data_IF_787448214665
#
_entry.id   IF_787448214665
#
_cell.length_a   1.000
_cell.length_b   1.000
_cell.length_c   1.000
_cell.angle_alpha   90.00
_cell.angle_beta   90.00
_cell.angle_gamma   90.00
#
_symmetry.space_group_name_H-M   'P 1'
#
loop_
_entity.id
_entity.type
_entity.pdbx_description
1 polymer ?
#
# COMPACT_ATOMS: atom_id res chain seq x y z
N UNK A 1 -1.03 -26.21 9.39
CA UNK A 1 -0.26 -25.13 10.08
C UNK A 1 -1.12 -24.66 10.63
N UNK A 2 -1.63 -24.08 12.30
CA UNK A 2 -2.22 -23.15 12.61
C UNK A 2 -1.41 -22.04 12.97
N UNK A 3 -1.48 -21.14 12.34
CA UNK A 3 -0.39 -19.86 12.66
C UNK A 3 -1.41 -18.75 11.67
N UNK A 4 -0.50 -17.27 11.70
CA UNK A 4 -1.16 -16.65 10.81
C UNK A 4 -0.65 -16.22 9.06
N UNK A 5 -1.20 -15.69 8.49
CA UNK A 5 -0.16 -15.72 7.32
C UNK A 5 0.55 -14.67 6.89
N UNK A 6 1.87 -15.04 6.66
CA UNK A 6 3.12 -14.57 6.64
C UNK A 6 3.52 -14.56 5.29
N UNK A 7 3.68 -13.52 4.51
CA UNK A 7 4.34 -13.32 3.48
C UNK A 7 5.36 -12.76 3.22
N UNK A 8 7.19 -13.52 3.95
CA UNK A 8 8.21 -12.85 3.93
C UNK A 8 9.44 -13.82 3.69
N UNK A 9 10.45 -14.01 2.90
CA UNK A 9 11.57 -14.49 3.11
C UNK A 9 12.85 -13.79 3.12
N UNK A 10 14.18 -14.43 3.52
CA UNK A 10 15.25 -13.20 3.33
C UNK A 10 16.01 -13.70 1.81
N UNK A 11 16.34 -12.26 1.04
CA UNK A 11 16.60 -11.99 -0.03
C UNK A 11 15.49 -12.21 -1.07
N UNK A 12 14.33 -11.64 -0.72
CA UNK A 12 13.10 -10.76 -1.48
C UNK A 12 13.93 -9.69 -3.28
N UNK A 13 13.47 -10.44 -4.07
CA UNK A 13 13.53 -9.41 -5.04
C UNK A 13 12.45 -7.94 -4.87
N UNK A 14 12.65 -6.93 -5.42
CA UNK A 14 11.83 -5.69 -5.11
C UNK A 14 10.24 -5.57 -5.71
N UNK A 15 9.96 -6.55 -6.81
CA UNK A 15 8.55 -6.95 -6.84
C UNK A 15 8.22 -8.12 -5.77
N UNK A 16 9.22 -9.13 -5.29
CA UNK A 16 8.43 -10.02 -4.16
C UNK A 16 8.32 -9.34 -3.11
N UNK A 17 8.95 -7.95 -3.00
CA UNK A 17 8.70 -7.50 -1.54
C UNK A 17 7.37 -6.52 -1.60
N UNK A 18 7.02 -5.58 -2.84
CA UNK A 18 5.99 -5.30 -2.82
C UNK A 18 4.68 -6.57 -3.33
N UNK A 19 5.07 -7.13 -3.84
CA UNK A 19 3.99 -8.72 -3.76
C UNK A 19 3.53 -8.65 -2.58
N UNK A 20 4.50 -8.97 -1.61
CA UNK A 20 4.22 -9.51 -0.51
C UNK A 20 3.56 -8.69 0.75
N UNK A 21 3.66 -7.04 0.72
CA UNK A 21 2.88 -5.90 0.97
C UNK A 21 1.62 -6.18 0.31
N UNK A 22 1.30 -6.31 -0.75
CA UNK A 22 -0.03 -6.58 -1.38
C UNK A 22 -0.85 -7.60 -1.04
N UNK A 23 -0.17 -8.89 -0.53
CA UNK A 23 -0.68 -10.19 0.59
C UNK A 23 -1.17 -10.14 2.17
N UNK A 24 -0.43 -8.83 2.70
CA UNK A 24 -0.18 -8.71 3.73
C UNK A 24 -1.75 -7.27 3.85
N UNK A 25 -2.04 -6.81 2.58
CA UNK A 25 -3.27 -5.67 3.00
C UNK A 25 -4.42 -6.80 2.29
N UNK A 26 -4.39 -7.57 1.27
CA UNK A 26 -5.63 -8.09 0.78
C UNK A 26 -6.06 -9.45 1.67
N UNK A 27 -7.11 -9.05 2.54
CA UNK A 27 -7.74 -10.45 3.55
C UNK A 27 -8.67 -11.08 2.83
N UNK A 28 -8.86 -12.43 3.04
CA UNK A 28 -9.81 -13.15 2.49
C UNK A 28 -10.79 -12.91 2.88
N UNK A 29 -11.97 -13.09 1.51
CA UNK A 29 -13.29 -13.39 1.59
C UNK A 29 -14.07 -12.20 1.56
N UNK A 30 -13.24 -10.97 0.92
CA UNK A 30 -13.83 -9.44 0.68
C UNK A 30 -13.86 -8.97 2.23
N UNK A 31 -12.93 -9.11 2.95
CA UNK A 31 -12.69 -9.13 4.14
C UNK A 31 -11.64 -7.90 3.74
N UNK A 32 -11.50 -6.94 4.76
CA UNK A 32 -10.37 -5.74 4.81
C UNK A 32 -9.64 -5.56 6.05
N UNK A 33 -7.97 -5.01 5.84
CA UNK A 33 -7.98 -4.76 7.43
C UNK A 33 -8.75 -3.43 7.96
N UNK A 34 -8.37 -3.31 9.45
CA UNK A 34 -9.35 -2.25 9.91
C UNK A 34 -7.86 -1.55 11.01
N UNK A 35 -6.49 -1.95 10.87
CA UNK A 35 -5.45 -1.29 11.65
C UNK A 35 -4.13 -1.72 10.86
N UNK A 36 -3.30 -0.69 10.98
CA UNK A 36 -2.51 -0.94 10.34
C UNK A 36 -0.84 -0.74 11.20
N UNK A 37 -0.05 -1.75 11.76
CA UNK A 37 1.50 -1.53 11.95
C UNK A 37 2.27 -1.45 11.04
N UNK A 38 3.16 -0.40 11.03
CA UNK A 38 4.03 -0.14 9.78
C UNK A 38 5.27 -0.02 10.32
N UNK A 39 6.28 -0.06 9.92
CA UNK A 39 8.16 0.11 10.15
C UNK A 39 8.12 0.59 8.63
N UNK A 40 7.94 2.14 8.11
CA UNK A 40 8.89 2.96 7.19
C UNK A 40 7.78 3.42 6.14
N UNK A 41 6.60 2.97 6.34
CA UNK A 41 5.24 3.29 5.90
C UNK A 41 4.90 3.22 4.56
N UNK A 42 5.80 2.10 4.40
CA UNK A 42 4.77 1.15 3.11
C UNK A 42 3.93 1.22 2.94
N UNK A 43 3.56 0.04 3.41
CA UNK A 43 2.30 -0.53 3.47
C UNK A 43 0.99 0.89 4.03
N UNK A 44 1.26 1.91 4.02
CA UNK A 44 0.70 3.43 4.62
C UNK A 44 0.58 3.74 3.03
N UNK A 45 2.00 4.17 2.51
CA UNK A 45 1.96 4.65 1.04
C UNK A 45 1.20 4.09 0.19
N UNK A 46 1.29 2.38 0.08
CA UNK A 46 0.67 1.76 -1.21
C UNK A 46 -0.99 1.99 -1.21
N UNK A 47 -1.62 2.26 0.31
CA UNK A 47 -3.06 2.03 0.11
C UNK A 47 -3.24 3.71 -0.21
N UNK A 48 -2.58 4.75 -0.06
CA UNK A 48 -2.48 6.24 0.00
C UNK A 48 -2.57 6.55 -1.57
N UNK A 49 -1.51 5.80 -2.07
CA UNK A 49 -0.94 6.07 -3.96
C UNK A 49 -2.26 5.21 -4.37
N UNK A 50 -3.02 3.90 -3.97
CA UNK A 50 -4.29 3.02 -4.35
C UNK A 50 -4.93 4.20 -4.40
N UNK A 51 -5.70 4.76 -3.16
CA UNK A 51 -6.85 5.25 -3.26
C UNK A 51 -6.62 6.61 -4.46
N UNK A 52 -5.37 7.28 -4.63
CA UNK A 52 -5.26 8.45 -5.37
C UNK A 52 -5.69 7.64 -6.71
N UNK A 53 -5.06 7.32 -7.31
CA UNK A 53 -4.93 6.84 -8.54
C UNK A 53 -6.65 6.07 -9.22
N UNK A 54 -7.31 5.00 -7.89
CA UNK A 54 -8.48 5.30 -8.07
C UNK A 54 -9.22 6.37 -8.21
N UNK A 55 -9.36 7.15 -7.35
CA UNK A 55 -9.67 7.90 -7.44
C UNK A 55 -9.83 8.77 -9.27
N UNK A 56 -8.67 9.21 -9.18
CA UNK A 56 -7.96 9.80 -11.37
C UNK A 56 -8.28 8.67 -12.41
N UNK A 57 -9.02 7.34 -11.70
CA UNK A 57 -9.27 6.48 -12.74
C UNK A 57 -8.41 5.98 -13.34
N UNK A 58 -7.00 6.59 -13.54
CA UNK A 58 -5.81 5.42 -14.14
C UNK A 58 -4.71 6.06 -12.80
N UNK A 59 -3.54 5.36 -13.05
CA UNK A 59 -2.63 5.20 -12.54
C UNK A 59 -1.70 5.55 -13.47
N UNK A 60 -0.77 6.37 -13.22
CA UNK A 60 0.55 6.88 -14.17
C UNK A 60 1.34 6.09 -14.67
N UNK A 61 1.92 5.96 -16.14
CA UNK A 61 2.53 4.57 -16.75
C UNK A 61 4.24 4.59 -16.30
N UNK A 62 4.56 2.82 -15.70
CA UNK A 62 5.08 2.72 -15.08
C UNK A 62 6.71 3.74 -15.13
N UNK A 63 6.63 3.87 -16.89
CA UNK A 63 8.21 3.89 -17.58
C UNK A 63 8.17 5.24 -17.19
N UNK A 64 7.39 6.26 -16.51
CA UNK A 64 7.27 7.60 -16.43
C UNK A 64 8.08 7.62 -14.45
N UNK A 65 8.17 6.25 -14.08
CA UNK A 65 8.37 6.50 -12.45
C UNK A 65 10.27 6.83 -12.28
N UNK A 66 10.50 7.47 -11.04
CA UNK A 66 11.42 7.93 -11.14
C UNK A 66 12.56 7.06 -10.53
N UNK A 67 12.77 6.02 -10.12
CA UNK A 67 13.13 4.80 -10.03
C UNK A 67 12.53 3.92 -9.81
N UNK A 68 13.72 2.58 -9.69
CA UNK A 68 12.61 1.38 -10.27
C UNK A 68 11.82 0.80 -9.47
N UNK A 69 12.15 1.16 -8.00
CA UNK A 69 10.88 0.53 -6.65
C UNK A 69 9.49 1.16 -7.35
N UNK A 70 9.65 2.37 -7.48
CA UNK A 70 8.10 3.45 -7.98
C UNK A 70 8.01 2.94 -9.03
N UNK A 71 8.72 2.52 -10.35
CA UNK A 71 8.21 1.92 -11.27
C UNK A 71 7.27 0.44 -11.02
N UNK A 72 7.66 -0.36 -10.28
CA UNK A 72 7.30 -1.92 -9.97
C UNK A 72 5.96 -1.25 -8.42
N UNK A 73 5.74 0.07 -7.84
CA UNK A 73 4.50 0.30 -7.09
C UNK A 73 3.69 0.90 -8.39
N UNK A 74 3.80 1.50 -9.24
CA UNK A 74 2.76 1.82 -10.61
C UNK A 74 2.46 0.65 -11.12
N UNK A 75 3.31 -0.44 -11.52
CA UNK A 75 2.96 -1.58 -12.04
C UNK A 75 1.85 -2.01 -11.49
N UNK A 76 1.81 -2.40 -9.89
CA UNK A 76 1.17 -3.19 -8.94
C UNK A 76 -0.25 -2.23 -8.67
N UNK A 77 -0.34 -1.26 -8.97
CA UNK A 77 -1.40 -0.24 -9.16
C UNK A 77 -2.20 -0.15 -10.17
N UNK A 78 -1.43 -0.15 -11.62
CA UNK A 78 -2.32 -0.44 -12.69
C UNK A 78 -3.02 -1.87 -12.48
N UNK A 79 -2.10 -2.41 -12.07
CA UNK A 79 -2.75 -4.10 -12.24
C UNK A 79 -3.95 -4.24 -10.90
N UNK A 80 -3.76 -3.80 -9.62
CA UNK A 80 -4.80 -3.84 -9.09
C UNK A 80 -6.32 -2.78 -9.14
N UNK A 81 -5.64 -1.51 -10.21
CA UNK A 81 -6.85 -1.17 -10.62
C UNK A 81 -7.72 -1.23 -11.43
N UNK A 82 -6.88 -2.65 -13.01
CA UNK A 82 -7.97 -3.08 -13.53
C UNK A 82 -8.77 -4.07 -13.18
N UNK A 83 -8.23 -4.94 -12.06
CA UNK A 83 -8.76 -6.18 -11.53
C UNK A 83 -9.66 -5.97 -10.64
N UNK A 84 -9.25 -4.70 -9.63
CA UNK A 84 -10.66 -4.12 -8.52
C UNK A 84 -10.36 -2.67 -8.25
N UNK A 85 -11.00 -2.23 -9.33
CA UNK A 85 -11.26 -0.78 -9.42
C UNK A 85 -11.61 0.17 -7.98
N UNK A 86 -11.71 -0.68 -6.82
CA UNK A 86 -12.14 0.18 -5.96
C UNK A 86 -11.56 -0.18 -4.29
N UNK A 87 -10.47 -1.18 -4.21
CA UNK A 87 -9.84 -2.31 -3.61
C UNK A 87 -9.09 -1.62 -2.50
N UNK A 88 -8.14 -0.48 -2.74
CA UNK A 88 -8.01 0.54 -2.29
C UNK A 88 -8.69 1.62 -1.34
N UNK A 89 -9.58 1.96 -2.21
CA UNK A 89 -10.60 2.53 -1.17
C UNK A 89 -11.34 1.89 -0.48
N UNK A 90 -11.87 0.98 -0.54
CA UNK A 90 -12.27 -0.29 0.37
C UNK A 90 -11.26 -0.34 1.22
N UNK A 91 -10.52 -0.73 1.22
CA UNK A 91 -9.23 -0.92 2.65
C UNK A 91 -9.50 0.85 3.32
N UNK A 92 -9.09 1.63 2.58
CA UNK A 92 -8.69 2.84 3.52
C UNK A 92 -10.08 3.24 3.86
N UNK A 93 -10.77 2.70 3.91
CA UNK A 93 -12.31 3.08 4.27
C UNK A 93 -12.58 2.34 5.71
N UNK A 94 -12.01 1.10 5.63
CA UNK A 94 -11.93 0.23 7.27
C UNK A 94 -10.87 0.77 8.36
N UNK A 95 -10.02 1.22 7.78
CA UNK A 95 -8.43 1.56 8.97
C UNK A 95 -9.21 3.04 9.47
N UNK A 96 -9.06 2.01 10.74
CA UNK A 96 -8.60 3.03 11.98
C UNK A 96 -8.01 3.85 12.50
N UNK A 97 -6.90 3.55 12.24
CA UNK A 97 -5.29 4.33 12.33
C UNK A 97 -4.12 3.34 11.83
N UNK A 98 -2.48 3.75 11.80
CA UNK A 98 -1.75 3.36 11.88
C UNK A 98 -0.81 3.72 12.78
N UNK A 99 -0.13 3.03 13.06
CA UNK A 99 1.12 3.07 14.42
C UNK A 99 2.63 2.50 13.89
N UNK A 100 3.02 3.40 13.69
CA UNK A 100 4.03 3.99 12.65
C UNK A 100 5.50 3.79 13.78
N UNK A 101 6.68 2.46 13.38
CA UNK A 101 7.71 2.41 14.41
C UNK A 101 8.52 2.98 14.16
N UNK A 102 8.80 3.95 12.90
CA UNK A 102 10.94 4.32 12.34
C UNK A 102 10.21 5.96 12.13
N UNK A 103 11.30 6.65 12.20
CA UNK A 103 11.59 8.16 12.03
C UNK A 103 11.40 8.36 10.52
N UNK A 104 11.62 7.42 10.06
CA UNK A 104 11.38 7.49 8.27
C UNK A 104 9.97 7.93 7.76
N UNK A 105 9.04 6.71 8.32
CA UNK A 105 7.89 6.34 8.24
C UNK A 105 7.00 7.83 8.72
N UNK A 106 7.66 7.50 10.18
CA UNK A 106 6.95 9.18 10.58
C UNK A 106 7.38 10.47 9.76
N UNK A 107 8.15 10.37 8.99
CA UNK A 107 8.38 11.72 8.16
C UNK A 107 7.61 11.68 7.17
N UNK A 108 6.99 10.44 6.59
CA UNK A 108 6.31 10.49 5.34
C UNK A 108 4.45 10.48 6.42
N UNK A 109 4.37 10.40 7.23
CA UNK A 109 3.03 10.71 7.65
C UNK A 109 3.13 12.09 7.81
N UNK A 110 4.23 12.86 8.55
CA UNK A 110 4.07 14.00 8.80
C UNK A 110 3.60 15.42 7.17
N UNK A 111 4.71 14.68 6.74
CA UNK A 111 4.34 15.08 4.75
C UNK A 111 2.55 14.77 4.70
N UNK A 112 2.47 13.47 4.71
CA UNK A 112 0.89 13.79 4.21
C UNK A 112 -0.61 14.28 5.31
N UNK A 113 0.08 14.27 6.41
CA UNK A 113 -0.86 15.13 7.34
C UNK A 113 -0.68 16.47 7.22
N UNK A 114 0.52 17.54 6.72
CA UNK A 114 0.82 18.80 6.22
C UNK A 114 -0.16 19.05 5.16
N UNK A 115 0.24 18.65 4.37
CA UNK A 115 -0.45 18.16 2.78
C UNK A 115 -2.45 17.76 2.89
N UNK A 116 -3.10 17.71 3.95
CA UNK A 116 -4.13 17.53 3.78
C UNK A 116 -4.64 15.50 3.07
N UNK A 117 -3.70 15.15 2.69
CA UNK A 117 -3.18 13.93 2.30
C UNK A 117 -3.67 12.26 3.01
N UNK A 118 -3.63 12.71 4.71
CA UNK A 118 -3.59 11.10 5.27
C UNK A 118 -4.80 11.06 5.35
N UNK A 119 -5.14 9.52 5.42
CA UNK A 119 -6.62 9.31 4.80
C UNK A 119 -7.39 8.83 6.03
N UNK A 120 -6.73 8.66 7.31
CA UNK A 120 -6.79 7.29 8.59
C UNK A 120 -5.59 8.05 9.90
#
# INVERSE_FOLDING_TARGET
PQGVPVFAWKGETLEEYWWCTEQALTWPNGQTPNMILDDGGDATLLIHKGVEFEKAGEAPDPSTADNDEFRIILELLNRTLTESPSKWTEVAATIKGVTEETTTGVHRLYEMHRDGKLLF
#
